data_IF_926946937970
#
_entry.id   IF_926946937970
#
_cell.length_a   1.000
_cell.length_b   1.000
_cell.length_c   1.000
_cell.angle_alpha   90.00
_cell.angle_beta   90.00
_cell.angle_gamma   90.00
#
_symmetry.space_group_name_H-M   'P 1'
#
loop_
_entity.id
_entity.type
_entity.pdbx_description
1 polymer ?
#
# COMPACT_ATOMS: atom_id res chain seq x y z
N UNK A 1 -5.21 -2.36 2.62
CA UNK A 1 -3.80 -2.06 3.17
C UNK A 1 -3.26 -3.19 3.72
N UNK A 2 -2.47 -4.21 2.76
CA UNK A 2 -2.05 -5.13 3.21
C UNK A 2 -0.41 -5.36 3.23
N UNK A 3 -0.19 -4.14 2.32
CA UNK A 3 1.10 -4.17 1.25
C UNK A 3 2.46 -3.70 2.23
N UNK A 4 2.20 -3.01 3.77
CA UNK A 4 3.36 -2.79 4.38
C UNK A 4 3.97 -3.95 5.74
N UNK A 5 3.18 -4.51 5.79
CA UNK A 5 3.70 -5.60 6.68
C UNK A 5 5.08 -6.21 6.71
N UNK A 6 5.12 -6.91 5.47
CA UNK A 6 6.48 -7.59 5.71
C UNK A 6 7.85 -6.47 5.48
N UNK A 7 7.38 -5.32 4.99
CA UNK A 7 8.59 -4.58 5.49
C UNK A 7 8.73 -3.96 6.86
N UNK A 8 7.48 -3.50 7.71
CA UNK A 8 7.83 -3.87 9.28
C UNK A 8 8.32 -4.74 10.15
N UNK A 9 8.14 -5.93 9.66
CA UNK A 9 9.10 -6.82 10.30
C UNK A 9 10.46 -7.12 9.81
N UNK A 10 10.86 -6.31 9.37
CA UNK A 10 12.30 -6.07 9.22
C UNK A 10 12.84 -4.87 10.20
N UNK A 11 12.07 -4.24 10.44
CA UNK A 11 12.94 -3.04 11.26
C UNK A 11 12.40 -3.02 12.80
N UNK A 12 13.71 -2.31 13.21
CA UNK A 12 14.18 -2.98 14.98
C UNK A 12 12.77 -2.03 15.18
N UNK A 13 12.30 -1.25 14.77
CA UNK A 13 11.23 -0.23 15.45
C UNK A 13 10.02 0.72 14.87
N UNK A 14 8.87 0.22 14.84
CA UNK A 14 8.03 1.19 13.74
C UNK A 14 6.46 1.56 14.43
N UNK A 15 6.37 3.36 14.18
CA UNK A 15 5.57 3.78 15.03
C UNK A 15 4.41 3.96 13.87
N UNK A 16 3.07 3.60 14.04
CA UNK A 16 2.23 4.22 13.06
C UNK A 16 1.02 4.88 14.13
N UNK A 17 0.79 6.04 13.67
CA UNK A 17 -0.31 7.23 13.93
C UNK A 17 -1.95 6.48 13.05
N UNK A 18 -2.78 6.23 13.78
CA UNK A 18 -4.28 5.86 12.59
C UNK A 18 -4.74 6.73 13.87
N UNK A 19 -5.84 7.87 13.02
CA UNK A 19 -6.72 8.04 13.71
C UNK A 19 -8.93 7.74 12.74
N UNK A 20 -9.56 7.40 13.47
CA UNK A 20 -10.89 7.29 12.96
C UNK A 20 -11.81 8.20 13.29
N UNK A 21 -12.14 9.44 12.34
CA UNK A 21 -12.94 10.03 12.40
C UNK A 21 -14.66 9.67 12.35
N UNK A 22 -15.86 10.24 12.83
CA UNK A 22 -17.46 9.70 12.68
C UNK A 22 -17.84 11.12 12.65
N UNK A 23 -19.31 10.62 12.21
CA UNK A 23 -20.19 11.95 12.26
C UNK A 23 -19.98 12.77 11.33
N UNK A 24 -19.92 14.55 11.59
CA UNK A 24 -20.12 15.40 11.08
C UNK A 24 -18.83 15.97 10.71
N UNK A 25 -17.60 15.73 11.43
CA UNK A 25 -15.96 15.57 11.07
C UNK A 25 -15.74 15.16 10.50
N UNK A 26 -16.16 13.71 10.53
CA UNK A 26 -15.93 12.42 9.05
C UNK A 26 -16.14 13.10 7.68
N UNK A 27 -17.55 13.79 7.57
CA UNK A 27 -18.35 14.62 6.41
C UNK A 27 -17.43 15.69 5.90
N UNK A 28 -16.62 16.23 7.08
CA UNK A 28 -16.06 17.26 6.64
C UNK A 28 -14.88 17.57 5.68
N UNK A 29 -14.19 16.32 6.83
CA UNK A 29 -12.88 15.68 5.89
C UNK A 29 -12.87 14.83 4.53
N UNK A 30 -14.12 14.52 4.56
CA UNK A 30 -14.48 13.68 3.03
C UNK A 30 -14.78 15.23 1.93
N UNK A 31 -15.22 15.92 2.32
CA UNK A 31 -15.30 17.04 1.71
C UNK A 31 -14.06 17.58 1.14
N UNK A 32 -13.27 18.34 2.49
CA UNK A 32 -11.98 18.64 2.07
C UNK A 32 -11.20 17.83 1.12
N UNK A 33 -11.10 16.47 1.54
CA UNK A 33 -10.23 15.50 0.44
C UNK A 33 -10.61 15.51 -0.64
N UNK A 34 -12.39 15.57 -1.23
CA UNK A 34 -12.75 15.30 -2.55
C UNK A 34 -12.28 16.82 -2.91
N UNK A 35 -12.23 18.11 -2.66
CA UNK A 35 -12.24 19.11 -3.15
C UNK A 35 -10.44 19.57 -3.05
N UNK A 36 -9.43 18.53 -2.52
CA UNK A 36 -8.08 19.11 -2.65
C UNK A 36 -7.51 18.70 -4.35
N UNK A 37 -6.71 19.82 -4.66
CA UNK A 37 -5.96 20.02 -5.86
C UNK A 37 -4.96 19.11 -6.24
N UNK A 38 -4.10 18.82 -5.18
CA UNK A 38 -3.11 18.28 -4.74
C UNK A 38 -2.27 17.34 -3.81
N UNK A 39 -1.58 16.42 -4.19
CA UNK A 39 -1.04 15.72 -3.50
C UNK A 39 -0.39 16.34 -2.22
N UNK A 40 -0.31 17.95 -2.14
CA UNK A 40 0.80 18.16 -1.12
C UNK A 40 -0.62 18.96 -0.17
N UNK A 41 -1.92 19.53 -1.06
CA UNK A 41 -3.38 19.38 -0.02
C UNK A 41 -3.81 18.92 0.53
N UNK A 42 -3.67 17.13 -0.13
CA UNK A 42 -4.23 15.78 0.84
C UNK A 42 -3.41 15.80 1.88
N UNK A 43 -2.17 15.97 1.78
CA UNK A 43 -1.38 15.41 2.79
C UNK A 43 -1.33 16.12 4.21
N UNK A 44 -1.50 17.60 3.91
CA UNK A 44 -2.01 18.72 4.71
C UNK A 44 -3.01 18.78 5.49
N UNK A 45 -4.31 17.82 4.27
CA UNK A 45 -5.37 17.63 4.98
C UNK A 45 -5.63 16.28 6.04
N UNK A 46 -4.59 15.54 5.73
CA UNK A 46 -4.36 14.47 6.51
C UNK A 46 -3.66 14.72 7.55
N UNK A 47 -2.06 15.68 8.05
CA UNK A 47 -1.82 15.95 9.08
C UNK A 47 -2.13 16.74 9.72
N UNK A 48 -3.18 17.73 9.48
CA UNK A 48 -3.85 18.74 10.23
C UNK A 48 -5.27 18.05 10.53
N UNK A 49 -5.37 16.66 10.22
CA UNK A 49 -6.93 16.64 10.54
C UNK A 49 -6.60 15.34 12.00
N UNK A 50 -5.34 14.94 12.18
CA UNK A 50 -4.62 14.38 13.53
C UNK A 50 -3.96 15.33 14.56
N UNK A 51 -3.79 16.25 13.84
CA UNK A 51 -2.98 17.24 14.82
C UNK A 51 -4.25 18.19 15.78
N UNK A 52 -4.79 18.59 14.65
CA UNK A 52 -6.57 19.03 15.25
C UNK A 52 -7.23 18.59 16.83
N UNK A 53 -7.20 17.27 16.79
CA UNK A 53 -7.55 16.71 17.91
C UNK A 53 -6.53 15.92 18.65
N UNK A 54 -5.12 15.32 17.94
CA UNK A 54 -4.08 14.40 19.01
C UNK A 54 -2.74 15.31 18.60
N UNK A 55 -2.52 16.10 19.06
CA UNK A 55 -1.30 16.92 19.76
C UNK A 55 -0.84 16.33 21.31
N UNK A 56 0.01 14.95 20.96
CA UNK A 56 1.06 14.77 22.51
C UNK A 56 2.00 15.90 22.52
N UNK A 57 1.99 16.49 24.15
CA UNK A 57 2.83 17.40 25.11
C UNK A 57 3.15 16.43 25.55
N UNK A 58 4.44 17.02 26.57
CA UNK A 58 4.96 16.67 27.74
C UNK A 58 5.37 18.09 28.61
N UNK A 59 5.04 17.93 29.77
CA UNK A 59 5.35 19.12 30.97
C UNK A 59 6.90 18.86 30.52
N UNK A 60 7.56 20.34 31.12
CA UNK A 60 9.18 20.33 31.34
C UNK A 60 9.39 21.88 32.59
N UNK A 61 10.32 21.32 32.85
CA UNK A 61 10.51 22.55 34.04
C UNK A 61 11.53 23.48 32.92
N UNK A 62 10.96 24.60 33.70
CA UNK A 62 11.61 25.86 33.12
C UNK A 62 12.02 26.97 34.26
N UNK A 63 13.30 28.00 33.73
CA UNK A 63 13.26 28.89 35.11
C UNK A 63 11.89 30.06 34.76
N UNK A 64 10.83 29.87 33.85
CA UNK A 64 9.75 30.62 33.94
C UNK A 64 8.16 29.86 34.52
N UNK A 65 8.60 28.56 34.70
CA UNK A 65 7.56 27.74 35.55
C UNK A 65 7.63 26.26 34.85
N UNK A 66 6.54 25.70 34.62
CA UNK A 66 6.27 24.47 33.44
C UNK A 66 5.65 25.11 32.29
N UNK A 67 6.43 23.98 31.19
CA UNK A 67 6.36 24.61 29.64
C UNK A 67 5.63 23.32 29.22
N UNK A 68 5.04 23.57 28.62
CA UNK A 68 4.34 21.96 27.67
C UNK A 68 5.11 22.60 26.27
N UNK A 69 5.59 21.07 25.87
CA UNK A 69 6.32 20.80 24.71
C UNK A 69 6.09 19.74 23.42
N UNK A 70 5.67 20.06 22.23
CA UNK A 70 5.24 18.97 21.75
C UNK A 70 6.57 17.79 21.78
N UNK A 71 6.05 16.72 22.21
CA UNK A 71 6.96 14.69 21.54
C UNK A 71 7.23 15.46 20.07
N UNK A 72 8.73 14.49 19.89
CA UNK A 72 9.39 14.51 18.64
C UNK A 72 8.26 14.23 17.43
N UNK A 73 6.95 13.81 17.95
CA UNK A 73 6.61 13.01 16.59
C UNK A 73 5.80 14.11 16.42
N UNK A 74 4.63 14.73 17.09
CA UNK A 74 3.82 15.78 17.25
C UNK A 74 4.23 17.15 16.43
N UNK A 75 6.12 17.31 17.20
CA UNK A 75 6.65 18.55 16.47
C UNK A 75 7.13 18.41 14.93
N UNK A 76 7.44 16.53 14.66
CA UNK A 76 7.24 16.67 13.01
C UNK A 76 6.16 16.84 12.60
N UNK A 77 4.94 16.54 12.75
CA UNK A 77 4.21 16.72 12.07
C UNK A 77 3.75 18.24 11.77
N UNK A 78 3.80 19.04 12.93
CA UNK A 78 3.85 20.58 12.96
C UNK A 78 5.25 21.53 11.74
N UNK A 79 6.41 20.92 11.85
CA UNK A 79 7.33 20.99 10.68
C UNK A 79 6.93 20.93 9.17
N UNK A 80 6.04 19.46 9.26
CA UNK A 80 5.79 19.46 7.82
C UNK A 80 4.54 20.57 7.54
N UNK A 81 3.82 20.55 8.60
CA UNK A 81 2.74 22.03 8.08
C UNK A 81 2.74 23.05 7.67
N UNK A 82 4.50 23.52 8.22
CA UNK A 82 4.74 24.68 8.34
C UNK A 82 5.91 24.65 6.79
N UNK A 83 6.73 23.76 6.56
CA UNK A 83 7.18 23.85 5.60
C UNK A 83 6.82 23.13 4.34
N UNK A 84 6.13 22.45 4.37
CA UNK A 84 5.29 22.02 3.19
C UNK A 84 5.97 20.52 2.58
N UNK A 85 6.98 20.69 3.38
CA UNK A 85 8.61 19.45 3.46
C UNK A 85 8.05 17.98 3.26
N UNK A 86 6.75 17.31 2.84
CA UNK A 86 6.53 15.85 2.77
C UNK A 86 7.58 15.05 1.76
N UNK A 87 8.63 15.06 1.89
CA UNK A 87 9.82 14.00 1.91
C UNK A 87 9.01 12.50 2.02
N UNK A 88 8.16 11.74 1.80
CA UNK A 88 7.59 10.24 2.15
C UNK A 88 8.60 9.78 0.46
N UNK A 89 8.94 8.86 0.56
CA UNK A 89 9.54 8.18 -0.64
C UNK A 89 8.27 6.43 -0.39
N UNK A 90 7.29 7.13 -0.80
CA UNK A 90 6.23 6.04 -0.79
C UNK A 90 6.93 5.15 -1.89
N UNK A 91 7.19 3.95 -1.46
CA UNK A 91 7.17 2.85 -2.64
C UNK A 91 5.91 2.27 -3.62
N UNK A 92 6.43 2.97 -4.79
CA UNK A 92 5.12 2.80 -5.67
C UNK A 92 4.71 1.50 -5.84
N UNK A 93 3.53 1.74 -5.47
CA UNK A 93 2.74 0.50 -5.59
C UNK A 93 2.22 -0.13 -6.69
N UNK A 94 2.92 0.33 -7.78
CA UNK A 94 2.66 0.08 -9.52
C UNK A 94 3.92 -0.06 -9.38
N UNK A 95 4.72 -0.92 -8.44
CA UNK A 95 6.13 -1.86 -8.30
C UNK A 95 5.51 -3.17 -8.35
N UNK A 96 4.73 -4.12 -8.57
CA UNK A 96 4.74 -5.21 -8.31
C UNK A 96 5.85 -5.86 -9.14
N UNK A 97 6.92 -6.03 -9.01
CA UNK A 97 7.53 -6.70 -9.52
C UNK A 97 6.86 -8.15 -10.36
N UNK A 98 6.78 -9.03 -10.93
CA UNK A 98 6.47 -9.94 -11.81
C UNK A 98 6.81 -11.42 -10.07
N UNK A 99 7.73 -11.39 -9.60
CA UNK A 99 8.16 -12.70 -8.93
C UNK A 99 7.49 -12.36 -7.59
N UNK A 100 7.18 -10.71 -7.45
CA UNK A 100 5.95 -10.76 -6.13
C UNK A 100 4.73 -11.13 -6.39
N UNK A 101 4.30 -10.61 -7.98
CA UNK A 101 2.80 -10.86 -8.64
C UNK A 101 2.64 -12.83 -8.31
N UNK A 102 3.52 -13.17 -8.99
CA UNK A 102 3.64 -14.51 -9.11
C UNK A 102 3.41 -15.43 -7.92
N UNK A 103 4.22 -15.17 -6.53
CA UNK A 103 3.98 -15.13 -5.09
C UNK A 103 2.67 -15.17 -4.66
N UNK A 104 1.83 -14.14 -4.52
CA UNK A 104 1.04 -13.45 -4.57
C UNK A 104 0.01 -14.77 -5.12
N UNK A 105 -0.03 -14.82 -6.47
CA UNK A 105 -1.15 -15.13 -6.84
C UNK A 105 -1.06 -17.46 -6.60
N UNK A 106 0.52 -17.56 -6.12
CA UNK A 106 0.64 -18.99 -5.50
C UNK A 106 0.00 -19.10 -4.00
N UNK A 107 0.23 -17.83 -3.28
CA UNK A 107 -0.17 -18.11 -1.51
C UNK A 107 -1.75 -17.33 -1.51
N UNK A 108 -1.86 -16.00 -1.64
CA UNK A 108 -2.82 -14.92 -1.72
C UNK A 108 -3.96 -15.18 -2.44
N UNK A 109 -3.66 -15.39 -3.65
CA UNK A 109 -5.14 -15.11 -4.50
C UNK A 109 -6.06 -16.16 -4.32
N UNK A 110 -6.00 -17.69 -4.04
CA UNK A 110 -7.10 -18.57 -3.67
C UNK A 110 -6.49 -19.45 -4.93
N UNK A 111 -5.83 -19.29 -5.68
CA UNK A 111 -5.59 -20.32 -6.96
C UNK A 111 -5.34 -21.79 -6.53
N UNK A 112 -4.67 -21.84 -5.40
CA UNK A 112 -3.91 -23.27 -5.27
C UNK A 112 -4.98 -24.29 -4.33
N UNK A 113 -5.59 -23.21 -3.42
CA UNK A 113 -7.06 -23.91 -3.24
C UNK A 113 -8.37 -24.39 -3.84
N UNK A 114 -8.45 -23.73 -5.03
CA UNK A 114 -9.04 -23.56 -6.16
C UNK A 114 -8.70 -24.78 -7.03
N UNK A 115 -7.18 -25.03 -7.46
CA UNK A 115 -7.01 -26.54 -7.77
C UNK A 115 -7.10 -27.29 -7.18
N UNK A 116 -7.11 -27.63 -5.79
CA UNK A 116 -7.32 -28.70 -4.86
C UNK A 116 -8.62 -28.56 -4.88
N UNK A 117 -9.57 -28.37 -4.90
CA UNK A 117 -10.98 -28.66 -4.50
C UNK A 117 -11.42 -29.21 -6.21
N UNK A 118 -10.97 -28.53 -7.23
CA UNK A 118 -11.41 -28.93 -8.44
C UNK A 118 -10.77 -30.51 -8.66
N UNK A 119 -9.85 -31.01 -7.88
CA UNK A 119 -9.54 -32.13 -8.11
C UNK A 119 -10.60 -33.11 -7.29
N UNK A 120 -10.99 -32.38 -5.97
CA UNK A 120 -12.16 -32.91 -5.11
C UNK A 120 -12.94 -33.43 -5.77
N UNK A 121 -13.68 -32.62 -6.15
CA UNK A 121 -14.96 -32.34 -6.95
C UNK A 121 -14.98 -33.22 -8.24
N UNK A 122 -13.63 -33.68 -8.90
CA UNK A 122 -14.10 -33.98 -10.44
C UNK A 122 -12.79 -35.09 -11.26
N UNK A 123 -12.13 -35.45 -9.91
CA UNK A 123 -11.13 -36.13 -9.52
C UNK A 123 -9.97 -35.60 -9.77
N UNK A 124 -8.65 -36.81 -9.85
CA UNK A 124 -7.01 -36.56 -9.73
C UNK A 124 -6.64 -35.95 -10.98
N UNK A 125 -5.91 -34.99 -11.08
CA UNK A 125 -5.58 -34.29 -12.63
C UNK A 125 -6.64 -33.43 -13.53
N UNK A 126 -7.72 -33.17 -12.57
CA UNK A 126 -8.97 -32.38 -13.54
C UNK A 126 -8.60 -30.50 -13.54
N UNK A 127 -7.47 -29.93 -12.35
CA UNK A 127 -6.66 -29.28 -11.96
C UNK A 127 -6.05 -28.60 -13.29
N UNK A 128 -5.48 -29.64 -14.21
CA UNK A 128 -4.58 -29.47 -15.28
C UNK A 128 -5.97 -28.82 -16.09
N UNK A 129 -6.83 -29.64 -16.16
CA UNK A 129 -7.80 -29.34 -17.60
C UNK A 129 -8.69 -27.90 -16.68
N UNK A 130 -8.91 -27.66 -15.58
CA UNK A 130 -8.93 -26.41 -15.16
C UNK A 130 -7.79 -24.88 -16.02
N UNK A 131 -6.64 -25.39 -15.70
CA UNK A 131 -5.25 -24.34 -16.08
C UNK A 131 -5.50 -24.02 -17.42
N UNK A 132 -5.59 -25.37 -18.74
CA UNK A 132 -5.94 -25.24 -19.62
C UNK A 132 -7.20 -24.42 -19.93
N UNK A 133 -7.87 -24.51 -19.45
CA UNK A 133 -9.40 -23.55 -19.99
C UNK A 133 -8.91 -22.24 -19.25
N UNK A 134 -8.26 -21.70 -18.39
CA UNK A 134 -7.61 -20.30 -18.16
C UNK A 134 -6.64 -19.93 -18.75
N UNK A 135 -5.61 -20.79 -19.82
CA UNK A 135 -4.64 -20.21 -20.91
C UNK A 135 -5.81 -20.30 -21.97
N UNK A 136 -6.66 -20.55 -22.41
CA UNK A 136 -7.22 -20.58 -23.28
C UNK A 136 -8.06 -18.97 -22.85
N UNK A 137 -8.93 -18.94 -21.95
CA UNK A 137 -9.36 -17.25 -21.51
C UNK A 137 -8.21 -16.50 -22.02
N UNK A 138 -7.24 -16.83 -21.25
CA UNK A 138 -6.00 -15.79 -21.67
C UNK A 138 -5.91 -15.21 -22.79
N UNK A 139 -5.65 -16.45 -23.56
CA UNK A 139 -5.29 -16.44 -25.36
C UNK A 139 -6.33 -15.81 -25.80
N UNK A 140 -7.63 -15.84 -25.76
CA UNK A 140 -8.90 -15.77 -26.76
C UNK A 140 -9.71 -14.49 -26.13
N UNK A 141 -9.79 -13.79 -24.94
CA UNK A 141 -10.49 -12.97 -24.15
C UNK A 141 -9.89 -11.84 -23.69
N UNK A 142 -8.46 -12.06 -23.12
CA UNK A 142 -7.35 -10.79 -22.35
C UNK A 142 -7.24 -9.88 -23.34
N UNK A 143 -7.81 -8.58 -23.19
CA UNK A 143 -7.14 -7.48 -23.61
C UNK A 143 -6.30 -6.83 -22.75
N UNK A 144 -4.85 -6.38 -23.13
CA UNK A 144 -4.07 -5.67 -22.28
C UNK A 144 -4.55 -4.17 -22.38
N UNK A 145 -4.51 -3.24 -21.12
CA UNK A 145 -4.63 -1.96 -21.46
C UNK A 145 -3.32 -1.60 -20.95
N UNK A 146 -3.70 0.02 -21.08
CA UNK A 146 -2.34 0.88 -21.04
C UNK A 146 -1.32 0.82 -19.81
N UNK A 147 -1.98 0.69 -18.46
CA UNK A 147 -1.16 -0.38 -17.73
C UNK A 147 -0.52 -1.38 -17.54
N UNK A 148 -0.96 -2.30 -18.54
CA UNK A 148 -0.11 -3.46 -18.42
C UNK A 148 0.82 -3.31 -19.76
N UNK A 149 0.78 -2.89 -20.56
CA UNK A 149 1.51 -2.05 -21.81
C UNK A 149 2.94 -1.50 -20.73
N UNK A 150 2.53 -0.36 -20.15
CA UNK A 150 3.29 0.18 -19.62
C UNK A 150 4.59 0.08 -18.72
N UNK A 151 3.74 -0.86 -17.90
CA UNK A 151 4.21 -1.69 -16.53
C UNK A 151 5.68 -2.99 -17.73
N UNK A 152 5.31 -3.64 -19.03
CA UNK A 152 5.89 -4.37 -19.89
C UNK A 152 6.71 -3.97 -20.69
N UNK A 153 6.55 -2.46 -20.72
CA UNK A 153 7.94 -1.75 -21.68
C UNK A 153 8.89 -1.46 -20.48
N UNK A 154 8.18 -1.49 -19.19
CA UNK A 154 9.09 -0.78 -18.11
C UNK A 154 10.58 -1.99 -17.65
N UNK A 155 9.92 -3.26 -17.83
CA UNK A 155 10.52 -4.56 -17.02
C UNK A 155 10.84 -5.74 -17.76
N UNK A 156 10.72 -5.04 -19.25
CA UNK A 156 10.64 -6.17 -19.90
C UNK A 156 11.97 -7.11 -20.28
N UNK A 157 12.63 -5.40 -20.47
CA UNK A 157 14.19 -6.21 -20.34
C UNK A 157 15.75 -6.81 -19.34
N UNK A 158 14.33 -6.20 -18.02
CA UNK A 158 15.16 -7.31 -16.37
C UNK A 158 14.66 -8.49 -16.88
N UNK A 159 13.59 -9.22 -17.05
CA UNK A 159 13.18 -10.29 -16.80
C UNK A 159 13.56 -11.23 -17.60
N UNK A 160 14.22 -10.59 -19.09
CA UNK A 160 14.80 -11.40 -20.22
C UNK A 160 16.08 -11.78 -19.96
N UNK A 161 17.05 -10.63 -18.61
CA UNK A 161 17.73 -10.87 -18.13
C UNK A 161 17.97 -12.40 -16.78
N UNK A 162 17.09 -11.67 -16.53
CA UNK A 162 17.16 -12.52 -15.21
C UNK A 162 16.55 -14.20 -15.57
N UNK A 163 16.07 -14.35 -16.54
CA UNK A 163 15.07 -15.32 -17.03
C UNK A 163 13.83 -16.10 -16.13
N UNK A 164 13.00 -16.88 -16.75
CA UNK A 164 11.78 -17.10 -16.05
C UNK A 164 11.92 -17.47 -14.52
N UNK A 165 11.15 -17.11 -14.04
CA UNK A 165 11.16 -17.26 -12.46
C UNK A 165 10.83 -19.31 -11.72
N UNK A 166 10.32 -19.77 -13.32
CA UNK A 166 9.74 -21.00 -12.90
C UNK A 166 10.76 -22.16 -13.27
N UNK A 167 11.82 -21.77 -14.00
CA UNK A 167 12.64 -22.72 -14.94
C UNK A 167 13.92 -22.31 -13.85
N UNK A 168 14.05 -21.91 -12.75
CA UNK A 168 15.26 -22.10 -11.75
C UNK A 168 15.19 -23.41 -11.09
#
# INVERSE_FOLDING_TARGET
MTHLRHEAEKLDDWVRYEAEYKGRYAHQLTDAIENCKSDEELKNIIVSSILDRYGFYYTKESKKGKINRPTIETKKMLDLLNNNDFKFDSPSPRNNMLNQTINYIQKNSGLFPLLWKVDGIWGDGTYKELLEWLGDQYYNSFEPNDDHISWLNKYKALYQLEGKPWEG
#
